data_IF_147768440590
#
_entry.id   IF_147768440590
#
_cell.length_a   1.000
_cell.length_b   1.000
_cell.length_c   1.000
_cell.angle_alpha   90.00
_cell.angle_beta   90.00
_cell.angle_gamma   90.00
#
_symmetry.space_group_name_H-M   'P 1'
#
loop_
_entity.id
_entity.type
_entity.pdbx_description
1 polymer ?
#
# COMPACT_ATOMS: atom_id res chain seq x y z
N UNK A 1 16.20 1.44 4.28
CA UNK A 1 14.99 1.33 3.12
C UNK A 1 13.90 1.89 3.81
N UNK A 2 13.43 2.77 2.99
CA UNK A 2 11.70 3.10 3.32
C UNK A 2 10.52 2.80 2.37
N UNK A 3 10.98 2.36 1.45
CA UNK A 3 9.64 2.27 0.29
C UNK A 3 9.24 0.64 0.67
N UNK A 4 10.00 0.03 1.35
CA UNK A 4 9.18 -1.43 1.45
C UNK A 4 9.31 -2.05 0.09
N UNK A 5 9.44 -2.21 -0.98
CA UNK A 5 9.20 -2.56 -2.06
C UNK A 5 10.11 -4.17 -2.07
N UNK A 6 9.87 -5.22 -1.80
CA UNK A 6 10.62 -6.40 -2.26
C UNK A 6 9.80 -6.91 -2.70
N UNK A 7 10.34 -7.72 -4.16
CA UNK A 7 9.42 -8.41 -5.13
C UNK A 7 9.24 -10.18 -3.99
N UNK A 8 7.87 -10.53 -4.04
CA UNK A 8 7.77 -12.07 -3.05
C UNK A 8 7.90 -13.42 -3.86
N UNK A 9 7.69 -13.29 -5.29
CA UNK A 9 8.40 -14.53 -6.58
C UNK A 9 8.63 -14.15 -7.78
N UNK A 10 9.28 -15.00 -8.19
CA UNK A 10 9.92 -15.24 -9.96
C UNK A 10 8.18 -14.86 -10.77
N UNK A 11 7.74 -14.02 -11.42
CA UNK A 11 7.28 -13.65 -12.18
C UNK A 11 6.53 -12.02 -12.09
N UNK A 12 6.80 -11.41 -11.29
CA UNK A 12 6.43 -10.18 -11.12
C UNK A 12 4.52 -10.03 -10.66
N UNK A 13 3.94 -11.42 -10.37
CA UNK A 13 2.57 -11.73 -10.22
C UNK A 13 1.76 -11.12 -9.10
N UNK A 14 2.70 -10.94 -8.29
CA UNK A 14 2.13 -10.51 -7.05
C UNK A 14 3.02 -9.19 -6.20
N UNK A 15 2.38 -8.14 -6.16
CA UNK A 15 2.93 -7.41 -5.32
C UNK A 15 2.37 -6.96 -4.00
N UNK A 16 3.49 -6.18 -3.26
CA UNK A 16 3.15 -5.87 -1.64
C UNK A 16 3.28 -4.99 -1.41
N UNK A 17 2.35 -4.66 -1.06
CA UNK A 17 1.99 -2.72 -0.53
C UNK A 17 1.84 -3.25 1.11
N UNK A 18 2.86 -2.20 1.42
CA UNK A 18 3.51 -2.22 3.17
C UNK A 18 3.61 -1.14 3.45
N UNK A 19 2.38 0.01 3.68
CA UNK A 19 3.16 1.47 3.71
C UNK A 19 2.78 1.39 4.98
N UNK A 20 4.08 2.07 6.00
CA UNK A 20 4.53 2.41 6.82
C UNK A 20 4.03 3.96 7.51
N UNK A 21 3.05 4.48 7.58
CA UNK A 21 2.45 5.55 7.85
C UNK A 21 3.22 5.84 9.36
N UNK A 22 3.74 6.94 9.77
CA UNK A 22 4.57 7.16 10.99
C UNK A 22 5.73 8.19 11.18
N UNK A 23 6.38 8.83 12.10
CA UNK A 23 7.18 9.35 12.30
C UNK A 23 6.28 11.54 11.84
N UNK A 24 7.04 11.76 11.12
CA UNK A 24 6.26 13.16 10.76
C UNK A 24 5.49 13.64 9.47
N UNK A 25 5.57 12.37 8.42
CA UNK A 25 4.80 12.02 7.16
C UNK A 25 3.34 11.72 7.47
N UNK A 26 2.32 12.60 7.38
CA UNK A 26 0.77 12.03 7.24
C UNK A 26 0.75 12.09 5.61
N UNK A 27 1.38 11.67 4.33
CA UNK A 27 1.10 11.46 3.43
C UNK A 27 2.02 10.80 2.82
N UNK A 28 2.41 9.76 1.73
CA UNK A 28 3.46 9.31 0.85
C UNK A 28 2.57 8.74 -0.10
N UNK A 29 3.15 8.77 -1.30
CA UNK A 29 3.11 8.12 -2.77
C UNK A 29 3.93 7.21 -3.18
N UNK A 30 4.25 6.19 -3.77
CA UNK A 30 4.64 5.86 -4.98
C UNK A 30 4.16 4.75 -5.84
N UNK A 31 4.66 4.94 -7.20
CA UNK A 31 4.62 4.69 -8.37
C UNK A 31 5.73 3.62 -9.03
N UNK A 32 5.23 2.27 -9.33
CA UNK A 32 6.32 1.22 -9.66
C UNK A 32 5.87 1.00 -11.33
N UNK A 33 6.39 1.38 -12.18
CA UNK A 33 6.36 0.93 -13.44
C UNK A 33 7.31 -0.58 -13.49
N UNK A 34 5.77 -2.05 -13.81
CA UNK A 34 6.08 -3.42 -13.91
C UNK A 34 5.69 -3.55 -15.78
N UNK A 35 5.93 -4.47 -15.99
CA UNK A 35 5.87 -4.69 -17.36
C UNK A 35 4.95 -5.21 -17.65
N UNK A 36 3.68 -5.82 -16.30
CA UNK A 36 2.69 -6.08 -16.59
C UNK A 36 1.57 -4.67 -16.42
N UNK A 37 2.36 -3.04 -16.08
CA UNK A 37 1.71 -1.90 -16.26
C UNK A 37 1.85 -1.07 -15.36
N UNK A 38 1.24 -0.01 -14.74
CA UNK A 38 1.44 0.90 -13.61
C UNK A 38 1.08 0.10 -12.42
N UNK A 39 1.85 0.02 -11.48
CA UNK A 39 1.16 -0.26 -10.19
C UNK A 39 1.64 1.14 -9.63
N UNK A 40 0.33 1.48 -9.11
CA UNK A 40 0.41 3.02 -7.64
C UNK A 40 0.09 2.79 -6.32
N UNK A 41 0.65 3.29 -5.30
CA UNK A 41 0.09 3.30 -4.02
C UNK A 41 0.15 4.84 -3.51
N UNK A 42 -1.00 5.32 -2.72
CA UNK A 42 -0.93 6.67 -2.68
C UNK A 42 -1.74 6.97 -1.24
N UNK A 43 -1.44 6.64 -0.06
CA UNK A 43 -1.87 7.49 1.01
C UNK A 43 -1.19 8.03 2.37
N UNK A 44 -2.68 8.54 2.76
CA UNK A 44 -2.25 9.85 3.50
C UNK A 44 -3.28 9.56 4.90
N UNK A 45 -2.86 10.05 5.61
CA UNK A 45 -3.34 10.19 6.69
C UNK A 45 -4.27 11.71 7.44
N UNK A 46 -5.91 11.32 7.92
CA UNK A 46 -6.53 12.27 8.15
C UNK A 46 -7.74 11.79 9.00
N UNK A 47 -7.91 12.66 9.93
CA UNK A 47 -8.86 12.63 10.75
C UNK A 47 -8.69 10.92 11.88
N UNK A 48 -7.41 10.61 11.94
CA UNK A 48 -7.45 9.59 12.70
C UNK A 48 -7.42 7.92 11.63
N UNK A 49 -7.78 8.55 10.27
CA UNK A 49 -7.89 7.53 9.52
C UNK A 49 -6.56 7.34 8.61
N UNK A 50 -6.21 6.38 8.03
CA UNK A 50 -5.22 6.44 6.95
C UNK A 50 -6.38 5.59 5.48
N UNK A 51 -6.35 6.57 4.72
CA UNK A 51 -6.69 6.50 3.21
C UNK A 51 -5.77 6.19 2.38
N UNK A 52 -5.75 4.60 1.82
CA UNK A 52 -4.91 4.04 1.18
C UNK A 52 -5.93 4.24 -0.19
N UNK A 53 -5.00 4.58 -1.53
CA UNK A 53 -5.81 4.15 -2.98
C UNK A 53 -4.54 3.41 -3.98
N UNK A 54 -4.57 2.70 -4.06
CA UNK A 54 -4.13 1.61 -4.62
C UNK A 54 -4.01 1.12 -6.68
N UNK A 55 -3.00 0.80 -7.24
CA UNK A 55 -3.60 0.91 -8.27
C UNK A 55 -2.73 -0.46 -8.76
N UNK A 56 -3.48 -1.88 -9.08
CA UNK A 56 -2.98 -2.97 -9.40
C UNK A 56 -3.46 -3.29 -10.86
N UNK A 57 -2.10 -3.63 -11.48
CA UNK A 57 -1.96 -3.81 -13.18
C UNK A 57 -2.60 -4.96 -13.31
N UNK A 58 -3.54 -5.23 -14.63
CA UNK A 58 -4.11 -6.51 -15.06
C UNK A 58 -3.23 -7.22 -15.32
N UNK A 59 -3.58 -8.72 -14.53
CA UNK A 59 -2.79 -9.80 -14.43
C UNK A 59 -1.99 -10.22 -12.96
N UNK A 60 -2.18 -8.92 -12.18
CA UNK A 60 -1.11 -9.46 -11.13
C UNK A 60 -2.34 -9.29 -9.92
N UNK A 61 -1.88 -9.58 -8.96
CA UNK A 61 -2.63 -9.58 -7.77
C UNK A 61 -1.89 -8.92 -6.68
N UNK A 62 -2.32 -8.17 -5.50
CA UNK A 62 -1.65 -7.29 -4.33
C UNK A 62 -2.14 -7.86 -3.28
N UNK A 63 -0.66 -8.06 -2.19
CA UNK A 63 -1.24 -7.70 -0.63
C UNK A 63 -0.75 -6.71 -0.25
N UNK A 64 -2.32 -5.67 0.36
CA UNK A 64 -2.14 -5.02 0.86
C UNK A 64 -2.33 -5.04 2.33
N UNK A 65 -1.37 -4.75 3.34
CA UNK A 65 -0.93 -4.83 4.76
C UNK A 65 -1.17 -3.54 5.03
N UNK A 66 -2.09 -2.59 5.84
CA UNK A 66 -1.82 -1.47 6.75
C UNK A 66 -2.02 -1.98 7.79
N UNK A 67 -1.03 -0.77 8.61
CA UNK A 67 -1.04 -0.94 10.30
C UNK A 67 -2.18 -0.48 10.72
N UNK A 68 -2.52 -1.86 11.53
CA UNK A 68 -3.39 -1.53 12.54
C UNK A 68 -4.87 -1.87 11.71
N UNK A 69 -4.47 -2.99 10.28
CA UNK A 69 -5.89 -3.32 9.77
C UNK A 69 -5.02 -5.28 9.29
N UNK A 70 -5.99 -6.04 9.03
CA UNK A 70 -5.53 -7.50 8.90
C UNK A 70 -5.31 -7.07 7.71
N UNK A 71 -4.22 -8.43 6.65
CA UNK A 71 -3.26 -8.41 5.48
C UNK A 71 -4.58 -8.83 4.78
N UNK A 72 -4.80 -8.27 3.43
CA UNK A 72 -5.46 -8.37 2.61
C UNK A 72 -4.92 -8.50 1.12
N UNK A 73 -5.75 -9.36 0.56
CA UNK A 73 -5.56 -9.64 -1.06
C UNK A 73 -6.04 -8.96 -1.98
N UNK A 74 -5.85 -8.37 -2.88
CA UNK A 74 -6.56 -7.58 -3.69
C UNK A 74 -6.50 -8.10 -5.17
N UNK A 75 -6.98 -8.20 -6.14
CA UNK A 75 -7.42 -8.26 -7.48
C UNK A 75 -6.60 -7.12 -8.25
N UNK A 76 -6.38 -7.56 -9.53
CA UNK A 76 -5.80 -6.19 -10.65
C UNK A 76 -7.33 -5.14 -10.51
N UNK A 77 -6.99 -3.57 -10.96
CA UNK A 77 -7.91 -2.30 -10.67
C UNK A 77 -7.68 -1.47 -9.41
N UNK A 78 -8.37 -0.60 -9.24
CA UNK A 78 -8.11 0.23 -8.77
C UNK A 78 -9.07 -0.12 -7.59
N UNK A 79 -8.40 0.21 -6.30
CA UNK A 79 -9.00 0.07 -4.78
C UNK A 79 -8.80 1.10 -3.57
N UNK A 80 -9.48 1.46 -3.04
CA UNK A 80 -9.52 2.46 -2.31
C UNK A 80 -10.06 1.49 -0.62
N UNK A 81 -9.23 1.84 -0.07
CA UNK A 81 -9.15 1.69 1.50
C UNK A 81 -9.49 2.60 2.07
N UNK A 82 -9.95 2.71 3.29
CA UNK A 82 -10.36 3.80 4.57
C UNK A 82 -9.86 2.68 6.41
N UNK A 83 -8.70 2.82 6.52
CA UNK A 83 -9.05 2.28 8.11
C UNK A 83 -8.47 2.87 9.16
N UNK A 84 -8.88 2.68 10.59
CA UNK A 84 -8.80 3.47 11.35
C UNK A 84 -7.30 3.17 11.73
N UNK A 85 -6.55 4.73 11.91
CA UNK A 85 -4.94 4.29 11.92
C UNK A 85 -4.87 5.09 13.86
N UNK A 86 -4.57 4.45 14.77
CA UNK A 86 -4.31 4.46 16.04
C UNK A 86 -2.97 4.64 15.65
N UNK A 87 -2.22 6.27 15.44
CA UNK A 87 -1.51 6.84 15.38
C UNK A 87 -0.27 5.77 16.51
N UNK A 88 0.66 5.39 16.00
CA UNK A 88 1.41 4.86 17.52
C UNK A 88 1.99 6.21 18.07
N UNK A 89 1.33 5.45 19.31
CA UNK A 89 1.68 6.42 20.61
C UNK A 89 3.24 6.63 20.99
N UNK A 90 3.61 8.37 20.82
CA UNK A 90 5.19 8.53 21.22
C UNK A 90 4.67 8.27 22.39
N UNK A 91 6.12 7.48 23.15
CA UNK A 91 6.46 7.56 24.05
C UNK A 91 7.84 8.08 24.01
#
# INVERSE_FOLDING_TARGET
>A
MVAGLAPAEPGYRTIDFSPRPGGTFTSAGATHLTPYGEASIDWRLSDGSLHVSLRVPVGCTATVNLPGDDRREVGHGVHQLVVPYAGGSVT
#
